data_IF_979225464318
#
_entry.id   IF_979225464318
#
_cell.length_a   1.000
_cell.length_b   1.000
_cell.length_c   1.000
_cell.angle_alpha   90.00
_cell.angle_beta   90.00
_cell.angle_gamma   90.00
#
_symmetry.space_group_name_H-M   'P 1'
#
loop_
_entity.id
_entity.type
_entity.pdbx_description
1 polymer ?
#
# COMPACT_ATOMS: atom_id res chain seq x y z
N UNK A 1 -9.56 -21.64 -14.33
CA UNK A 1 -9.88 -20.48 -14.59
C UNK A 1 -9.49 -19.59 -13.38
N UNK A 2 -10.23 -20.32 -11.62
CA UNK A 2 -10.25 -19.40 -11.04
C UNK A 2 -9.21 -19.32 -9.96
N UNK A 3 -8.37 -20.28 -9.90
CA UNK A 3 -6.74 -20.69 -9.64
C UNK A 3 -5.80 -18.90 -10.63
N UNK A 4 -6.37 -18.76 -11.76
CA UNK A 4 -5.40 -17.98 -12.42
C UNK A 4 -6.18 -16.28 -11.85
N UNK A 5 -7.45 -16.23 -11.65
CA UNK A 5 -8.46 -14.92 -11.28
C UNK A 5 -7.88 -14.55 -9.83
N UNK A 6 -7.80 -15.59 -8.81
CA UNK A 6 -6.68 -15.39 -7.62
C UNK A 6 -5.25 -14.89 -7.78
N UNK A 7 -4.60 -15.75 -8.78
CA UNK A 7 -3.16 -15.38 -8.68
C UNK A 7 -3.15 -14.20 -9.11
N UNK A 8 -3.64 -13.66 -10.36
CA UNK A 8 -3.82 -12.52 -10.99
C UNK A 8 -4.20 -11.30 -9.92
N UNK A 9 -4.91 -11.78 -9.18
CA UNK A 9 -5.73 -10.73 -8.11
C UNK A 9 -4.16 -10.44 -7.08
N UNK A 10 -3.62 -11.75 -6.38
CA UNK A 10 -2.85 -11.64 -5.81
C UNK A 10 -1.73 -10.74 -6.22
N UNK A 11 -1.09 -10.80 -7.49
CA UNK A 11 -0.01 -10.24 -8.22
C UNK A 11 -0.24 -8.54 -8.20
N UNK A 12 -1.62 -8.28 -8.29
CA UNK A 12 -1.95 -7.06 -8.17
C UNK A 12 -1.47 -6.34 -6.77
N UNK A 13 -1.61 -6.86 -5.78
CA UNK A 13 -1.02 -6.05 -4.45
C UNK A 13 0.45 -6.15 -3.95
N UNK A 14 0.95 -7.13 -4.69
CA UNK A 14 1.99 -8.16 -4.56
C UNK A 14 2.90 -6.53 -3.89
N UNK A 15 3.58 -7.02 -2.68
CA UNK A 15 4.93 -5.76 -1.99
C UNK A 15 3.77 -4.24 -2.02
N UNK A 16 2.60 -4.32 -1.38
CA UNK A 16 1.80 -3.35 -1.42
C UNK A 16 1.53 -3.84 0.08
N UNK A 17 1.56 -2.65 0.85
CA UNK A 17 1.42 -2.78 2.30
C UNK A 17 -0.16 -1.17 2.50
N UNK A 18 -1.19 -1.33 3.48
CA UNK A 18 -2.00 -0.69 3.27
C UNK A 18 -1.90 -0.11 5.09
N UNK A 19 -1.52 0.96 5.29
CA UNK A 19 -1.41 1.78 6.97
C UNK A 19 -2.76 2.66 7.02
N UNK A 20 -3.42 2.37 8.21
CA UNK A 20 -4.61 3.32 8.53
C UNK A 20 -4.36 3.97 9.66
N UNK A 21 -4.57 5.25 9.44
CA UNK A 21 -3.77 6.01 10.09
C UNK A 21 -4.98 6.52 11.09
N UNK A 22 -5.71 5.79 12.25
CA UNK A 22 -7.00 5.62 13.07
C UNK A 22 -7.31 6.83 13.48
N UNK A 23 -6.22 7.55 14.25
CA UNK A 23 -6.18 8.63 15.03
C UNK A 23 -5.14 9.73 14.59
N UNK A 24 -5.36 11.04 14.64
CA UNK A 24 -4.90 12.13 14.14
C UNK A 24 -4.53 13.01 15.40
N UNK A 25 -3.90 13.99 15.60
CA UNK A 25 -4.53 15.12 16.74
C UNK A 25 -5.28 15.85 16.45
N UNK A 26 -4.36 16.80 15.86
CA UNK A 26 -4.79 17.96 15.06
C UNK A 26 -4.73 17.70 13.04
N UNK A 27 -5.10 16.85 12.27
CA UNK A 27 -5.38 16.18 10.67
C UNK A 27 -5.61 15.34 10.97
N UNK A 28 -5.64 14.92 9.42
CA UNK A 28 -6.35 14.18 8.44
C UNK A 28 -6.04 12.65 9.50
N UNK A 29 -6.99 11.86 9.26
CA UNK A 29 -7.13 10.41 9.18
C UNK A 29 -7.34 9.79 7.77
N UNK A 30 -6.87 8.55 7.36
CA UNK A 30 -7.24 7.90 6.40
C UNK A 30 -6.37 6.57 6.53
N UNK A 31 -5.71 6.30 4.76
CA UNK A 31 -5.46 5.21 4.52
C UNK A 31 -4.59 5.33 3.39
N UNK A 32 -2.92 5.25 4.02
CA UNK A 32 -2.12 5.25 3.17
C UNK A 32 -1.16 4.31 2.34
N UNK A 33 -1.12 3.63 1.41
CA UNK A 33 -0.59 3.01 0.91
C UNK A 33 1.22 2.68 0.70
N UNK A 34 1.75 2.17 1.08
CA UNK A 34 3.57 1.90 1.04
C UNK A 34 3.98 0.97 -0.35
N UNK A 35 4.91 0.72 -0.57
CA UNK A 35 5.84 -0.24 -0.54
C UNK A 35 6.36 -1.20 0.44
N UNK A 36 5.76 -2.64 0.53
CA UNK A 36 6.53 -3.37 1.98
C UNK A 36 7.62 -4.35 0.86
N UNK A 37 9.26 -4.00 1.26
CA UNK A 37 9.73 -5.11 1.40
C UNK A 37 10.46 -6.23 2.20
N UNK A 38 9.70 -7.41 2.21
CA UNK A 38 9.72 -8.23 2.67
C UNK A 38 11.54 -8.50 3.30
N UNK A 39 12.26 -8.58 2.42
CA UNK A 39 14.09 -8.96 2.26
C UNK A 39 14.22 -7.98 3.72
N UNK A 40 13.93 -6.68 4.03
CA UNK A 40 14.08 -5.92 5.16
C UNK A 40 13.38 -5.40 6.19
N UNK A 41 12.06 -6.18 5.97
CA UNK A 41 10.75 -6.09 6.46
C UNK A 41 10.47 -4.31 6.54
N UNK A 42 10.84 -3.52 5.37
CA UNK A 42 10.98 -2.42 5.47
C UNK A 42 9.80 -1.30 4.84
N UNK A 43 9.22 -0.92 5.65
CA UNK A 43 8.09 0.18 3.97
C UNK A 43 9.14 1.50 3.08
N UNK A 44 8.87 1.45 2.11
CA UNK A 44 9.01 2.16 1.31
C UNK A 44 7.74 3.10 0.90
N UNK A 45 8.42 4.53 0.10
CA UNK A 45 7.26 5.38 -0.90
C UNK A 45 6.96 4.70 -1.93
N UNK A 46 5.43 4.32 -2.06
CA UNK A 46 4.98 4.24 -3.62
C UNK A 46 5.17 5.70 -4.11
N UNK A 47 5.96 6.24 -5.11
CA UNK A 47 5.94 7.58 -5.63
C UNK A 47 4.22 7.27 -6.48
N UNK A 48 3.68 7.94 -6.16
CA UNK A 48 2.27 8.44 -6.69
C UNK A 48 2.90 9.74 -7.24
N UNK A 49 3.42 9.68 -8.39
CA UNK A 49 2.88 10.75 -9.70
C UNK A 49 1.48 11.68 -9.31
N UNK A 50 1.28 12.20 -8.07
CA UNK A 50 -0.21 13.02 -7.76
C UNK A 50 -0.12 14.20 -7.69
N UNK A 51 0.50 15.47 -8.42
CA UNK A 51 0.72 16.22 -8.08
C UNK A 51 0.76 17.00 -6.68
N UNK A 52 2.13 17.52 -6.50
CA UNK A 52 2.33 18.66 -5.57
C UNK A 52 1.48 19.62 -6.11
N UNK A 53 0.65 20.22 -5.11
CA UNK A 53 -0.07 21.59 -5.26
C UNK A 53 1.45 22.33 -4.77
#
# INVERSE_FOLDING_TARGET
>A
MEYEEWFTKQNKYYNTAEIIVAKHRNGPVGTVKLHYNSRYSKFGNIVKNSQQG
#
